data_IF_143830536854
#
_entry.id   IF_143830536854
#
_cell.length_a   1.000
_cell.length_b   1.000
_cell.length_c   1.000
_cell.angle_alpha   90.00
_cell.angle_beta   90.00
_cell.angle_gamma   90.00
#
_symmetry.space_group_name_H-M   'P 1'
#
loop_
_entity.id
_entity.type
_entity.pdbx_description
1 polymer ?
#
# COMPACT_ATOMS: atom_id res chain seq x y z
N UNK A 1 -11.93 12.43 -21.06
CA UNK A 1 -11.62 11.83 -19.84
C UNK A 1 -12.39 12.02 -18.90
N UNK A 2 -13.03 11.59 -18.26
CA UNK A 2 -13.44 12.19 -16.95
C UNK A 2 -12.66 12.11 -15.67
N UNK A 3 -12.55 13.57 -15.53
CA UNK A 3 -11.75 14.31 -14.13
C UNK A 3 -12.19 12.89 -13.39
N UNK A 4 -11.16 12.42 -12.08
CA UNK A 4 -11.65 11.62 -10.85
C UNK A 4 -11.93 13.55 -10.11
N UNK A 5 -12.88 13.27 -9.49
CA UNK A 5 -13.17 14.35 -8.61
C UNK A 5 -12.08 14.12 -7.02
N UNK A 6 -11.85 15.20 -6.32
CA UNK A 6 -11.50 14.96 -5.19
C UNK A 6 -12.09 14.27 -4.08
N UNK A 7 -13.15 14.43 -4.18
CA UNK A 7 -14.25 13.68 -3.01
C UNK A 7 -14.40 12.48 -3.55
N UNK A 8 -14.18 11.86 -4.60
CA UNK A 8 -14.02 10.61 -5.35
C UNK A 8 -12.54 9.61 -4.34
N UNK A 9 -11.41 10.50 -4.48
CA UNK A 9 -10.49 9.79 -4.46
C UNK A 9 -10.14 10.26 -2.79
N UNK A 10 -10.71 10.60 -1.74
CA UNK A 10 -10.76 10.76 -0.63
C UNK A 10 -11.46 9.31 0.31
N UNK A 11 -12.66 9.53 -0.80
CA UNK A 11 -13.55 8.24 -0.61
C UNK A 11 -13.25 6.48 -0.77
N UNK A 12 -12.38 7.12 -1.80
CA UNK A 12 -11.46 5.42 -2.35
C UNK A 12 -10.32 5.19 -1.05
N UNK A 13 -9.79 6.44 -0.31
CA UNK A 13 -8.57 5.85 0.71
C UNK A 13 -9.36 5.63 2.01
N UNK A 14 -10.76 6.15 2.55
CA UNK A 14 -11.47 6.11 3.47
C UNK A 14 -12.18 4.44 3.22
N UNK A 15 -12.52 3.86 2.27
CA UNK A 15 -12.82 2.83 1.80
C UNK A 15 -11.51 1.78 2.55
N UNK A 16 -10.21 2.11 2.07
CA UNK A 16 -9.06 1.02 1.79
C UNK A 16 -8.82 0.83 3.37
N UNK A 17 -9.09 2.15 4.20
CA UNK A 17 -8.37 2.38 5.61
C UNK A 17 -9.20 1.67 5.96
N UNK A 18 -10.66 1.61 6.18
CA UNK A 18 -11.49 1.02 6.89
C UNK A 18 -11.61 -0.75 6.45
N UNK A 19 -11.32 -1.57 5.33
CA UNK A 19 -11.06 -2.63 4.97
C UNK A 19 -9.88 -3.16 5.93
N UNK A 20 -8.86 -2.48 5.44
CA UNK A 20 -7.55 -3.23 6.82
C UNK A 20 -7.84 -3.31 8.07
N UNK A 21 -8.64 -1.85 8.75
CA UNK A 21 -8.81 -1.78 9.67
C UNK A 21 -9.99 -3.01 10.58
N UNK A 22 -11.08 -3.35 9.56
CA UNK A 22 -12.17 -4.81 9.67
C UNK A 22 -11.35 -5.53 9.23
N UNK A 23 -10.25 -6.02 8.82
CA UNK A 23 -9.50 -7.47 8.86
C UNK A 23 -10.21 -7.77 7.40
N UNK A 24 -10.50 -7.18 6.36
CA UNK A 24 -11.16 -7.43 5.65
C UNK A 24 -10.19 -7.57 4.27
N UNK A 25 -9.62 -8.70 4.26
CA UNK A 25 -7.91 -9.04 3.12
C UNK A 25 -8.64 -8.91 1.95
N UNK A 26 -9.26 -10.04 1.71
CA UNK A 26 -9.79 -9.81 -0.03
C UNK A 26 -10.39 -8.75 -0.79
N UNK A 27 -11.00 -8.04 -0.19
CA UNK A 27 -11.45 -6.49 -0.39
C UNK A 27 -10.44 -5.52 -0.14
N UNK A 28 -9.80 -6.00 0.52
CA UNK A 28 -8.63 -4.75 0.93
C UNK A 28 -7.65 -4.67 -0.73
N UNK A 29 -7.25 -6.25 -0.67
CA UNK A 29 -6.21 -6.55 -1.87
C UNK A 29 -7.17 -6.09 -3.17
N UNK A 30 -8.36 -6.27 -3.65
CA UNK A 30 -9.17 -5.70 -4.43
C UNK A 30 -9.39 -4.00 -5.09
N UNK A 31 -8.62 -3.36 -3.83
CA UNK A 31 -8.34 -1.93 -3.93
C UNK A 31 -7.50 -1.86 -4.87
N UNK A 32 -5.82 -2.74 -4.42
CA UNK A 32 -5.20 -2.66 -5.44
C UNK A 32 -4.84 -3.28 -6.82
N UNK A 33 -4.19 -2.98 -7.92
CA UNK A 33 -4.06 -3.61 -9.15
C UNK A 33 -3.17 -4.62 -9.26
N UNK A 34 -3.36 -5.85 -9.99
CA UNK A 34 -2.59 -6.44 -10.27
C UNK A 34 -0.84 -6.25 -9.71
N UNK A 35 -0.58 -5.86 -10.64
CA UNK A 35 0.97 -5.27 -10.55
C UNK A 35 1.35 -3.75 -9.23
N UNK A 36 0.25 -3.80 -8.80
CA UNK A 36 0.38 -2.65 -7.88
C UNK A 36 1.68 -3.10 -6.71
N UNK A 37 3.26 -2.16 -6.50
CA UNK A 37 4.27 -2.88 -5.73
C UNK A 37 3.52 -2.20 -4.22
N UNK A 38 3.22 -3.18 -3.00
CA UNK A 38 3.34 -2.66 -1.68
C UNK A 38 4.41 -2.57 -1.07
N UNK A 39 4.78 -1.31 -0.76
CA UNK A 39 6.39 -1.53 -0.45
C UNK A 39 6.16 -0.41 1.33
N UNK A 40 6.03 -0.99 1.85
CA UNK A 40 6.38 -0.39 3.56
C UNK A 40 7.77 -0.59 3.87
N UNK A 41 8.97 0.45 3.27
CA UNK A 41 9.63 0.15 4.19
C UNK A 41 10.09 0.53 5.60
N UNK A 42 10.65 -0.32 6.14
CA UNK A 42 11.16 -0.04 7.93
C UNK A 42 11.96 0.70 8.02
N UNK A 43 12.89 2.09 9.00
CA UNK A 43 13.47 2.66 9.19
C UNK A 43 14.30 2.17 9.65
N UNK A 44 15.70 2.49 9.15
CA UNK A 44 16.46 2.18 9.31
C UNK A 44 17.33 2.95 10.53
N UNK A 45 18.37 2.59 11.43
CA UNK A 45 18.57 2.95 12.75
C UNK A 45 19.82 4.57 12.70
N UNK A 46 19.76 4.92 11.29
CA UNK A 46 20.32 6.30 10.98
C UNK A 46 19.44 7.44 10.58
N UNK A 47 18.54 7.20 10.12
CA UNK A 47 17.23 8.06 9.79
C UNK A 47 17.13 8.61 7.89
N UNK A 48 17.73 7.57 7.33
CA UNK A 48 17.75 7.80 5.98
C UNK A 48 16.52 6.45 5.04
N UNK A 49 16.28 6.72 4.80
CA UNK A 49 14.96 6.05 3.33
C UNK A 49 16.08 4.91 2.93
N UNK A 50 15.13 3.47 3.57
CA UNK A 50 16.41 2.33 3.30
C UNK A 50 15.75 2.34 1.39
N UNK A 51 16.72 2.35 0.35
CA UNK A 51 16.49 2.50 -0.98
C UNK A 51 16.20 1.18 -1.78
N UNK A 52 16.64 -0.10 -1.22
CA UNK A 52 16.42 -1.04 -2.01
C UNK A 52 16.04 -2.89 -0.59
N UNK A 53 14.87 -2.97 -1.60
CA UNK A 53 14.29 -3.94 -0.76
C UNK A 53 14.44 -5.62 -0.99
N UNK A 54 15.70 -5.17 -1.42
CA UNK A 54 16.44 -7.22 -1.64
C UNK A 54 17.46 -7.12 -0.60
N UNK A 55 17.69 -5.69 -0.26
CA UNK A 55 19.37 -5.63 0.65
C UNK A 55 19.07 -5.46 1.92
N UNK A 56 17.63 -4.29 2.25
CA UNK A 56 17.32 -4.41 3.49
C UNK A 56 16.19 -5.08 3.91
N UNK A 57 16.27 -5.11 5.22
CA UNK A 57 15.28 -5.86 5.99
C UNK A 57 14.07 -5.38 6.34
N UNK A 58 13.16 -5.44 5.51
CA UNK A 58 11.61 -4.50 5.28
C UNK A 58 10.45 -5.76 6.50
N UNK A 59 10.11 -4.61 6.96
CA UNK A 59 9.25 -5.21 7.95
C UNK A 59 7.69 -6.18 7.15
N UNK A 60 7.38 -5.57 5.69
CA UNK A 60 6.63 -6.73 4.85
C UNK A 60 6.90 -6.20 3.49
N UNK A 61 7.33 -7.31 3.06
CA UNK A 61 7.89 -6.98 1.34
C UNK A 61 7.08 -7.82 0.47
N UNK A 62 5.80 -7.46 -0.93
CA UNK A 62 5.03 -8.25 -1.11
C UNK A 62 5.75 -7.76 -2.72
N UNK A 63 6.26 -8.26 -3.82
CA UNK A 63 6.22 -7.77 -5.02
C UNK A 63 5.47 -7.74 -6.35
N UNK A 64 4.23 -8.71 -5.58
CA UNK A 64 2.87 -8.87 -6.38
C UNK A 64 2.15 -9.20 -4.91
N UNK A 65 0.69 -9.25 -5.25
CA UNK A 65 -0.33 -9.04 -4.48
C UNK A 65 -0.49 -10.83 -4.59
N UNK A 66 -0.04 -11.95 -4.95
CA UNK A 66 -0.45 -12.78 -5.17
C UNK A 66 -0.93 -13.38 -6.49
#
# INVERSE_FOLDING_TARGET
MNAVSYEKIQQFLFKEARLLDDAQWDDWLNCYHKNAEFWMPAWDDNDTLTTDPLQEISLIYYPDRG
#
